data_IF_758701615028
#
_entry.id   IF_758701615028
#
_cell.length_a   1.000
_cell.length_b   1.000
_cell.length_c   1.000
_cell.angle_alpha   90.00
_cell.angle_beta   90.00
_cell.angle_gamma   90.00
#
_symmetry.space_group_name_H-M   'P 1'
#
loop_
_entity.id
_entity.type
_entity.pdbx_description
1 polymer ?
#
# COMPACT_ATOMS: atom_id res chain seq x y z
N UNK A 1 1.38 19.13 25.23
CA UNK A 1 2.24 18.55 24.07
C UNK A 1 2.13 16.72 24.18
N UNK A 2 1.83 16.27 22.78
CA UNK A 2 1.81 14.74 22.83
C UNK A 2 2.77 14.02 23.71
N UNK A 3 2.56 13.18 24.36
CA UNK A 3 3.46 12.00 24.57
C UNK A 3 4.65 11.59 24.17
N UNK A 4 4.42 11.61 22.26
CA UNK A 4 5.03 10.93 21.43
C UNK A 4 6.04 11.64 20.96
N UNK A 5 6.04 13.22 21.16
CA UNK A 5 7.33 14.15 21.30
C UNK A 5 8.37 13.93 21.61
N UNK A 6 8.08 13.78 22.86
CA UNK A 6 8.94 13.36 24.16
C UNK A 6 9.24 12.61 24.27
N UNK A 7 9.13 11.25 23.66
CA UNK A 7 9.77 10.20 23.39
C UNK A 7 10.51 9.93 22.20
N UNK A 8 10.25 10.73 21.32
CA UNK A 8 11.58 11.04 19.97
C UNK A 8 12.39 11.75 20.73
N UNK A 9 12.51 12.94 21.54
CA UNK A 9 13.40 13.64 21.85
C UNK A 9 14.19 12.90 23.22
N UNK A 10 13.17 12.54 23.89
CA UNK A 10 14.46 11.40 24.62
C UNK A 10 15.47 10.00 23.48
N UNK A 11 14.72 9.73 22.90
CA UNK A 11 15.32 8.81 21.92
C UNK A 11 16.49 9.44 21.44
N UNK A 12 16.17 10.30 20.50
CA UNK A 12 17.60 11.51 19.69
C UNK A 12 18.66 11.80 20.87
N UNK A 13 18.19 12.18 22.44
CA UNK A 13 19.50 12.13 23.53
C UNK A 13 20.87 11.17 23.96
N UNK A 14 19.30 9.83 24.03
CA UNK A 14 20.17 8.74 23.71
C UNK A 14 21.16 8.40 22.77
N UNK A 15 20.45 8.67 21.67
CA UNK A 15 21.56 8.39 20.39
C UNK A 15 23.13 8.88 20.13
N UNK A 16 22.30 10.09 20.28
CA UNK A 16 23.47 11.75 20.61
C UNK A 16 24.58 11.49 21.45
N UNK A 17 24.37 9.96 22.45
CA UNK A 17 25.15 9.74 23.45
C UNK A 17 25.50 10.73 25.04
N UNK A 18 23.83 11.21 24.97
CA UNK A 18 23.88 12.63 26.18
C UNK A 18 22.98 11.98 27.15
N UNK A 19 22.98 10.89 27.65
CA UNK A 19 22.41 10.03 28.96
C UNK A 19 21.37 10.67 29.68
N UNK A 20 20.26 11.00 28.74
CA UNK A 20 19.28 11.50 29.36
C UNK A 20 18.56 11.29 30.41
N UNK A 21 17.41 11.82 31.05
CA UNK A 21 16.75 11.00 32.49
C UNK A 21 15.82 11.72 32.72
N UNK A 22 14.86 11.39 33.94
CA UNK A 22 13.24 12.04 34.00
C UNK A 22 13.67 13.36 34.77
N UNK A 23 14.12 13.72 35.28
CA UNK A 23 14.83 15.07 35.34
C UNK A 23 14.91 15.96 34.48
N UNK A 24 15.61 15.75 33.26
CA UNK A 24 16.07 16.70 32.49
C UNK A 24 14.86 16.41 31.16
N UNK A 25 13.76 15.12 31.08
CA UNK A 25 13.06 15.07 30.43
C UNK A 25 12.12 15.84 31.25
N UNK A 26 11.52 16.03 32.35
CA UNK A 26 10.68 16.85 32.93
C UNK A 26 10.54 18.72 33.23
N UNK A 27 12.53 18.84 33.13
CA UNK A 27 12.63 20.39 32.82
C UNK A 27 12.11 20.68 31.08
N UNK A 28 12.90 19.83 30.62
CA UNK A 28 12.59 20.50 28.60
C UNK A 28 11.71 20.40 28.53
N UNK A 29 10.33 19.67 28.67
CA UNK A 29 8.70 19.73 28.38
C UNK A 29 7.69 20.19 29.54
N UNK A 30 8.21 21.19 30.73
CA UNK A 30 7.90 21.69 31.98
C UNK A 30 6.48 20.51 32.54
N UNK A 31 6.97 18.82 32.22
CA UNK A 31 6.33 18.53 33.18
C UNK A 31 6.30 18.26 34.53
N UNK A 32 5.90 17.13 35.57
CA UNK A 32 6.14 16.86 36.81
C UNK A 32 7.31 15.68 36.22
N UNK A 33 8.13 15.45 37.58
CA UNK A 33 9.37 14.39 37.27
C UNK A 33 8.29 13.07 37.31
N UNK A 34 7.12 12.99 37.93
CA UNK A 34 6.07 11.74 38.07
C UNK A 34 5.88 11.57 36.66
N UNK A 35 5.27 11.96 35.99
CA UNK A 35 5.11 12.28 34.22
C UNK A 35 6.42 12.07 33.17
N UNK A 36 7.54 12.17 33.43
CA UNK A 36 8.62 12.00 32.88
C UNK A 36 8.80 10.85 32.89
N UNK A 37 8.70 10.25 34.57
CA UNK A 37 9.17 8.67 34.64
C UNK A 37 7.92 7.57 33.89
N UNK A 38 6.86 8.20 34.20
CA UNK A 38 5.81 7.38 33.24
C UNK A 38 6.11 7.25 31.67
N UNK A 39 6.34 8.30 31.28
CA UNK A 39 6.92 8.77 29.22
C UNK A 39 8.38 7.62 29.02
N UNK A 40 9.43 7.06 30.52
CA UNK A 40 10.32 6.40 29.87
C UNK A 40 9.68 5.22 30.77
N UNK A 41 8.80 4.59 31.45
CA UNK A 41 8.18 3.70 31.87
C UNK A 41 7.44 2.98 30.79
N UNK A 42 6.68 3.69 29.67
CA UNK A 42 6.20 3.28 28.36
C UNK A 42 7.43 3.17 27.38
N UNK A 43 8.28 4.04 27.39
CA UNK A 43 9.23 3.04 26.34
C UNK A 43 9.97 1.90 26.86
N UNK A 44 10.20 1.68 27.74
CA UNK A 44 10.75 0.04 28.30
C UNK A 44 9.81 -0.81 27.82
N UNK A 45 8.46 -0.30 28.78
CA UNK A 45 7.45 -1.76 29.05
C UNK A 45 7.00 -1.81 27.15
N UNK A 46 6.44 -0.49 26.20
CA UNK A 46 4.83 -0.62 25.79
C UNK A 46 6.27 -0.61 24.43
N UNK A 47 7.43 0.12 24.10
CA UNK A 47 7.94 0.44 23.01
C UNK A 47 8.99 -0.78 23.37
N UNK A 48 9.04 -1.50 24.24
CA UNK A 48 10.21 -2.47 24.27
C UNK A 48 11.98 -2.11 24.47
N UNK A 49 11.97 -0.85 24.46
CA UNK A 49 13.34 -0.15 24.51
C UNK A 49 14.33 -0.43 25.45
N UNK A 50 15.15 -1.15 24.97
CA UNK A 50 16.29 -1.55 25.88
C UNK A 50 17.48 -0.92 26.68
N UNK A 51 16.66 0.29 27.68
CA UNK A 51 17.06 1.07 28.44
C UNK A 51 17.67 0.63 29.28
N UNK A 52 19.31 0.78 29.77
CA UNK A 52 20.17 0.66 30.28
C UNK A 52 20.28 1.83 31.20
N UNK A 53 20.29 1.81 32.67
CA UNK A 53 20.50 2.99 33.36
C UNK A 53 22.05 3.15 34.05
N UNK A 54 22.93 4.23 33.26
CA UNK A 54 24.55 3.98 33.60
C UNK A 54 24.50 5.25 34.94
N UNK A 55 24.53 5.06 35.94
CA UNK A 55 25.13 5.54 37.40
C UNK A 55 25.99 6.17 37.07
N UNK A 56 26.90 6.18 36.28
CA UNK A 56 28.33 7.07 36.60
C UNK A 56 27.77 8.36 35.38
N UNK A 57 26.89 8.54 34.89
CA UNK A 57 26.15 9.56 33.77
C UNK A 57 24.96 10.00 34.46
N UNK A 58 24.17 9.26 35.38
CA UNK A 58 22.76 9.38 36.27
C UNK A 58 22.19 9.67 35.18
N UNK A 59 21.93 8.81 33.82
CA UNK A 59 20.86 8.93 32.81
C UNK A 59 20.94 7.24 32.33
N UNK A 60 19.95 7.43 30.95
CA UNK A 60 19.32 5.88 30.49
C UNK A 60 20.23 6.02 28.90
N UNK A 61 20.97 4.82 28.68
CA UNK A 61 21.61 4.42 27.35
C UNK A 61 20.93 3.13 26.86
N UNK A 62 20.63 3.27 25.50
CA UNK A 62 20.54 1.58 24.71
C UNK A 62 21.99 0.74 24.89
N UNK A 63 21.16 -0.48 25.69
CA UNK A 63 22.30 -1.85 25.81
C UNK A 63 22.21 -2.45 24.32
N UNK A 64 21.29 -2.51 23.52
CA UNK A 64 21.35 -2.75 22.05
C UNK A 64 21.47 -1.60 20.99
N UNK A 65 22.50 -0.58 20.39
CA UNK A 65 22.33 0.56 19.32
C UNK A 65 21.46 -0.04 18.03
N UNK A 66 21.53 -0.84 17.81
CA UNK A 66 20.35 -1.64 16.62
C UNK A 66 19.07 -1.39 17.15
N UNK A 67 18.70 -0.73 18.78
CA UNK A 67 17.12 -0.90 18.54
C UNK A 67 16.90 0.68 17.98
N UNK A 68 16.01 0.85 17.16
CA UNK A 68 15.05 2.00 16.41
C UNK A 68 14.17 2.59 17.15
N UNK A 69 13.54 3.18 17.92
CA UNK A 69 12.25 3.68 17.72
C UNK A 69 11.31 3.97 16.93
N UNK A 70 10.41 3.12 16.73
CA UNK A 70 9.37 2.85 15.48
C UNK A 70 8.93 4.54 15.10
N UNK A 71 9.38 5.09 14.21
CA UNK A 71 8.79 6.47 13.89
C UNK A 71 7.88 5.88 12.91
N UNK A 72 6.29 6.07 13.67
CA UNK A 72 5.26 5.89 12.88
C UNK A 72 4.63 7.33 12.75
N UNK A 73 5.26 8.30 11.64
CA UNK A 73 4.12 9.46 11.10
C UNK A 73 3.16 8.93 10.52
N UNK A 74 1.94 8.67 11.38
CA UNK A 74 0.86 8.13 10.53
C UNK A 74 -0.12 10.01 10.86
N UNK A 75 -0.69 10.24 9.21
CA UNK A 75 -1.97 11.47 9.57
C UNK A 75 -3.28 10.60 9.96
N UNK A 76 -4.28 11.74 10.66
CA UNK A 76 -5.23 11.47 11.31
C UNK A 76 -5.98 10.58 10.65
N UNK A 77 -6.39 10.54 9.15
CA UNK A 77 -6.90 9.39 8.54
C UNK A 77 -6.06 8.18 8.99
N UNK A 78 -5.18 7.87 8.58
CA UNK A 78 -4.40 6.74 8.47
C UNK A 78 -4.69 6.21 10.06
N UNK A 79 -5.07 6.96 10.97
CA UNK A 79 -5.30 6.21 12.13
C UNK A 79 -6.29 5.83 12.74
N UNK A 80 -7.44 6.66 11.86
CA UNK A 80 -8.78 6.25 11.73
C UNK A 80 -9.46 4.80 10.90
N UNK A 81 -8.41 4.57 9.93
CA UNK A 81 -8.52 3.93 9.46
C UNK A 81 -7.81 2.42 9.99
N UNK A 82 -6.55 2.42 10.37
CA UNK A 82 -5.97 1.71 11.80
C UNK A 82 -6.91 1.34 12.56
N UNK A 83 -7.68 2.02 13.57
CA UNK A 83 -8.63 1.87 14.21
C UNK A 83 -9.47 0.59 14.12
N UNK A 84 -10.26 1.63 12.68
CA UNK A 84 -11.17 0.39 12.57
C UNK A 84 -10.86 -1.23 12.11
N UNK A 85 -10.01 -1.58 11.53
CA UNK A 85 -9.13 -2.43 11.31
C UNK A 85 -9.07 -3.26 12.26
N UNK A 86 -8.63 -2.87 13.25
CA UNK A 86 -8.44 -3.37 14.80
C UNK A 86 -9.58 -3.90 15.31
N UNK A 87 -10.81 -2.74 15.19
CA UNK A 87 -12.32 -3.25 15.83
C UNK A 87 -12.82 -4.49 14.91
N UNK A 88 -12.58 -4.55 13.48
CA UNK A 88 -13.04 -5.50 12.80
C UNK A 88 -11.82 -7.00 13.04
N UNK A 89 -11.20 -7.09 13.27
CA UNK A 89 -10.35 -8.16 13.66
C UNK A 89 -10.85 -8.70 14.50
N UNK A 90 -10.88 -8.13 15.43
CA UNK A 90 -11.70 -8.37 16.65
C UNK A 90 -12.71 -8.93 16.96
N UNK A 91 -13.81 -8.18 16.38
CA UNK A 91 -15.30 -8.35 16.58
C UNK A 91 -15.91 -9.42 15.64
N UNK A 92 -15.51 -9.51 14.09
CA UNK A 92 -16.07 -10.63 13.48
C UNK A 92 -14.88 -12.05 13.33
N UNK A 93 -15.68 -12.87 13.33
CA UNK A 93 -15.17 -14.45 13.50
C UNK A 93 -14.66 -14.59 12.33
N UNK A 94 -13.16 -14.76 12.36
CA UNK A 94 -12.17 -14.83 11.64
C UNK A 94 -11.96 -17.04 12.05
N UNK A 95 -11.81 -17.47 10.83
CA UNK A 95 -10.80 -19.28 10.90
C UNK A 95 -9.96 -18.85 11.44
N UNK A 96 -9.35 -19.65 12.53
CA UNK A 96 -7.60 -18.66 13.24
C UNK A 96 -7.83 -17.57 14.03
N UNK A 97 -8.86 -17.46 15.17
CA UNK A 97 -9.27 -15.69 16.21
C UNK A 97 -7.92 -15.56 16.79
N UNK A 98 -7.15 -16.75 17.55
CA UNK A 98 -6.21 -16.19 18.18
C UNK A 98 -5.05 -15.55 17.82
N UNK A 99 -4.41 -15.73 16.60
CA UNK A 99 -3.41 -15.60 15.34
C UNK A 99 -4.23 -13.80 14.79
N UNK A 100 -5.37 -13.60 14.40
CA UNK A 100 -6.51 -12.48 14.31
C UNK A 100 -6.41 -11.67 15.10
N UNK A 101 -6.83 -12.53 16.89
CA UNK A 101 -6.73 -11.63 17.66
C UNK A 101 -5.74 -10.50 18.04
N UNK A 102 -4.09 -11.28 17.93
CA UNK A 102 -2.72 -10.83 18.25
C UNK A 102 -2.62 -9.75 17.41
N UNK A 103 -3.13 -9.70 16.18
CA UNK A 103 -2.71 -8.94 14.85
C UNK A 103 -3.29 -7.63 15.65
N UNK A 104 -4.74 -7.84 15.91
CA UNK A 104 -5.98 -6.76 16.27
C UNK A 104 -5.21 -5.77 17.50
N UNK A 105 -4.62 -6.95 18.34
CA UNK A 105 -3.86 -6.15 19.66
C UNK A 105 -2.91 -5.25 18.74
N UNK A 106 -1.73 -5.93 18.31
CA UNK A 106 -0.95 -5.13 17.39
C UNK A 106 -1.17 -4.21 17.44
N UNK A 107 -2.61 -3.67 15.73
CA UNK A 107 -3.15 -2.41 15.22
C UNK A 107 -3.32 -1.59 16.55
N UNK A 108 -4.42 -1.77 17.44
CA UNK A 108 -4.30 -0.65 18.33
C UNK A 108 -3.48 0.08 19.27
N UNK A 109 -2.15 -0.62 19.51
CA UNK A 109 -0.89 -0.43 20.14
C UNK A 109 -0.65 1.25 18.99
N UNK A 110 -0.81 1.25 18.10
CA UNK A 110 -0.23 2.33 16.83
C UNK A 110 -1.31 3.75 17.19
N UNK A 111 -2.71 3.42 17.59
CA UNK A 111 -3.95 4.22 17.65
C UNK A 111 -4.03 5.15 18.87
N UNK A 112 -2.85 5.47 19.57
CA UNK A 112 -2.95 5.67 20.59
C UNK A 112 -4.14 6.90 21.09
N UNK A 113 -4.45 7.87 20.19
CA UNK A 113 -5.35 8.65 20.71
C UNK A 113 -6.94 8.56 20.53
N UNK A 114 -7.35 8.85 21.46
CA UNK A 114 -8.86 9.02 21.71
C UNK A 114 -9.42 10.57 21.21
N UNK A 115 -9.42 10.44 19.54
CA UNK A 115 -10.12 11.67 19.09
C UNK A 115 -11.75 10.96 18.98
N UNK A 116 -12.09 12.28 19.15
CA UNK A 116 -13.51 11.99 18.97
C UNK A 116 -14.27 11.57 17.65
N UNK A 117 -14.47 10.44 17.29
CA UNK A 117 -14.95 9.71 15.92
C UNK A 117 -15.71 10.95 14.69
N UNK A 118 -15.01 11.72 14.35
CA UNK A 118 -15.27 12.66 13.70
C UNK A 118 -16.05 11.84 12.22
N UNK A 119 -17.14 12.06 11.62
CA UNK A 119 -18.31 11.44 10.28
C UNK A 119 -17.13 11.32 8.99
N UNK A 120 -15.83 10.93 9.16
CA UNK A 120 -15.05 10.84 8.01
C UNK A 120 -15.19 9.02 7.44
N UNK A 121 -15.68 9.31 6.01
CA UNK A 121 -15.97 8.11 5.56
C UNK A 121 -14.74 6.66 5.33
N UNK A 122 -15.31 5.62 6.02
CA UNK A 122 -14.43 4.63 6.34
C UNK A 122 -14.03 3.79 4.83
N UNK A 123 -12.97 3.50 4.48
CA UNK A 123 -12.61 2.82 3.21
C UNK A 123 -13.19 1.21 3.25
N UNK A 124 -13.61 1.06 2.14
CA UNK A 124 -14.08 -0.18 1.84
C UNK A 124 -13.45 -0.84 1.84
N UNK A 125 -13.21 -2.10 2.65
CA UNK A 125 -12.07 -2.99 2.14
C UNK A 125 -12.74 -3.71 1.51
N UNK A 126 -12.93 -4.68 0.43
CA UNK A 126 -13.53 -5.65 -0.38
C UNK A 126 -12.34 -6.89 -0.07
N UNK A 127 -12.59 -7.93 -0.09
CA UNK A 127 -11.59 -9.10 -0.35
C UNK A 127 -11.95 -9.90 -1.36
N UNK A 128 -11.14 -9.98 -2.64
CA UNK A 128 -12.16 -10.43 -3.92
C UNK A 128 -11.93 -12.10 -3.81
N UNK A 129 -13.05 -13.00 -3.49
CA UNK A 129 -12.78 -14.35 -3.13
C UNK A 129 -11.59 -15.74 -4.40
N UNK A 130 -11.52 -14.71 -5.06
CA UNK A 130 -10.54 -15.18 -6.64
C UNK A 130 -9.25 -14.70 -5.72
N UNK A 131 -9.17 -13.70 -5.62
CA UNK A 131 -7.99 -13.58 -5.16
C UNK A 131 -7.37 -14.20 -4.18
N UNK A 132 -7.94 -14.39 -2.68
CA UNK A 132 -7.70 -15.12 -1.76
C UNK A 132 -7.43 -16.41 -1.99
N UNK A 133 -8.14 -17.20 -3.11
CA UNK A 133 -7.94 -18.67 -3.81
C UNK A 133 -6.43 -18.60 -4.40
N UNK A 134 -6.16 -17.31 -4.97
CA UNK A 134 -4.57 -17.34 -5.77
C UNK A 134 -3.80 -17.08 -4.78
N UNK A 135 -3.80 -16.76 -3.70
CA UNK A 135 -3.24 -16.66 -2.83
C UNK A 135 -3.05 -17.78 -1.87
N UNK A 136 -3.93 -18.56 -1.81
CA UNK A 136 -3.49 -19.57 -1.23
C UNK A 136 -2.96 -21.19 -1.90
N UNK A 137 -3.56 -21.28 -3.58
CA UNK A 137 -3.12 -22.16 -4.26
C UNK A 137 -1.67 -21.59 -4.61
N UNK A 138 -0.99 -20.51 -4.59
CA UNK A 138 0.13 -19.81 -4.58
C UNK A 138 1.33 -19.96 -3.37
N UNK A 139 0.35 -20.33 -2.75
CA UNK A 139 1.48 -20.40 -1.00
C UNK A 139 1.63 -22.13 -0.54
N UNK A 140 0.70 -22.79 -1.11
CA UNK A 140 0.62 -24.36 -1.32
C UNK A 140 1.98 -24.53 -2.62
N UNK A 141 1.52 -24.42 -3.75
CA UNK A 141 2.53 -24.60 -5.05
C UNK A 141 4.17 -24.07 -4.75
N UNK A 142 4.07 -22.90 -4.02
CA UNK A 142 5.51 -22.24 -3.36
C UNK A 142 6.95 -23.54 -2.52
N UNK A 143 5.47 -23.81 -1.22
CA UNK A 143 5.98 -24.73 -0.54
C UNK A 143 6.40 -25.88 -0.86
N UNK A 144 5.61 -26.59 -1.83
CA UNK A 144 5.73 -27.74 -2.56
C UNK A 144 6.66 -28.15 -4.06
N UNK A 145 6.77 -26.80 -4.35
CA UNK A 145 8.01 -26.38 -5.14
C UNK A 145 7.00 -26.94 -6.74
N UNK A 146 5.83 -26.71 -6.63
CA UNK A 146 4.90 -27.24 -7.56
C UNK A 146 4.95 -25.80 -8.48
N UNK A 147 5.01 -26.06 -9.96
CA UNK A 147 4.66 -25.62 -11.04
C UNK A 147 3.24 -25.06 -11.08
N UNK A 148 2.90 -24.09 -11.66
CA UNK A 148 1.55 -23.60 -11.84
C UNK A 148 1.39 -23.27 -13.49
N UNK A 149 0.23 -23.50 -13.85
CA UNK A 149 -0.10 -22.55 -15.52
C UNK A 149 -1.46 -21.54 -14.88
N UNK A 150 -0.58 -20.56 -15.66
CA UNK A 150 -2.17 -19.57 -15.54
C UNK A 150 -2.17 -19.08 -16.65
N UNK A 151 -3.58 -18.63 -16.55
CA UNK A 151 -4.14 -17.39 -17.85
C UNK A 151 -4.40 -16.09 -17.39
N UNK A 152 -3.50 -15.31 -17.86
CA UNK A 152 -3.44 -13.78 -17.44
C UNK A 152 -3.83 -12.92 -18.55
N UNK A 153 -4.14 -11.84 -18.08
CA UNK A 153 -4.61 -10.75 -18.82
C UNK A 153 -3.91 -9.42 -18.33
N UNK A 154 -3.52 -9.00 -19.23
CA UNK A 154 -3.09 -7.49 -18.76
C UNK A 154 -3.45 -6.86 -20.13
N UNK A 155 -2.46 -5.46 -19.97
CA UNK A 155 -3.00 -4.50 -21.37
C UNK A 155 -2.18 -4.78 -22.35
N UNK A 156 -1.24 -5.55 -22.84
CA UNK A 156 -0.75 -6.32 -23.85
C UNK A 156 -1.88 -7.47 -24.48
N UNK A 157 -2.82 -7.81 -23.60
CA UNK A 157 -3.42 -9.05 -24.01
C UNK A 157 -3.79 -9.86 -23.04
N UNK A 158 -4.50 -11.25 -23.49
CA UNK A 158 -4.35 -12.28 -22.84
C UNK A 158 -3.03 -13.24 -23.02
N UNK A 159 -2.59 -14.06 -22.23
CA UNK A 159 -1.37 -14.63 -22.33
C UNK A 159 -2.24 -16.28 -21.37
N UNK A 160 -1.10 -17.54 -22.00
CA UNK A 160 -1.09 -18.63 -21.14
C UNK A 160 0.44 -18.87 -21.04
N UNK A 161 1.09 -19.05 -19.35
CA UNK A 161 2.17 -19.21 -19.18
C UNK A 161 2.51 -20.35 -18.36
N UNK A 162 3.41 -20.67 -18.29
CA UNK A 162 3.81 -21.80 -17.00
C UNK A 162 4.95 -20.82 -15.93
N UNK A 163 4.71 -21.36 -14.79
CA UNK A 163 5.52 -19.97 -13.73
C UNK A 163 5.88 -21.39 -12.58
N UNK A 164 7.36 -21.47 -12.43
CA UNK A 164 7.89 -21.83 -10.94
C UNK A 164 7.74 -20.70 -9.85
N UNK A 165 7.08 -20.87 -9.43
CA UNK A 165 6.51 -19.45 -8.52
C UNK A 165 7.46 -19.68 -7.22
N UNK A 166 8.33 -18.85 -6.69
CA UNK A 166 9.29 -18.58 -6.13
C UNK A 166 8.69 -17.66 -4.61
N UNK A 167 7.93 -16.42 -4.61
CA UNK A 167 7.83 -16.02 -3.89
C UNK A 167 6.49 -15.17 -3.76
N UNK A 168 5.79 -14.88 -2.90
CA UNK A 168 4.78 -13.93 -2.71
C UNK A 168 5.03 -12.63 -2.42
N UNK A 169 4.78 -11.35 -2.58
CA UNK A 169 5.18 -10.29 -2.43
C UNK A 169 3.49 -8.99 -2.68
N UNK A 170 3.61 -8.28 -1.14
CA UNK A 170 2.83 -7.31 -1.74
C UNK A 170 3.40 -6.22 -1.58
N UNK A 171 3.23 -5.35 -2.72
CA UNK A 171 3.63 -3.66 -2.87
C UNK A 171 3.00 -2.73 -3.53
N UNK A 172 2.86 -1.45 -3.11
CA UNK A 172 1.73 -0.61 -4.07
C UNK A 172 0.34 -0.61 -4.11
N UNK A 173 -0.04 -1.42 -3.19
CA UNK A 173 -1.11 -1.91 -3.17
C UNK A 173 -2.17 -3.06 -3.87
N UNK A 174 -0.98 -3.98 -4.51
CA UNK A 174 -1.21 -4.96 -5.07
C UNK A 174 -0.27 -6.21 -4.84
N UNK A 175 -0.66 -7.45 -5.11
CA UNK A 175 0.13 -8.36 -4.59
C UNK A 175 0.18 -9.01 -6.00
N UNK A 176 2.00 -9.82 -5.43
CA UNK A 176 2.23 -10.05 -6.85
C UNK A 176 3.07 -11.79 -7.09
N UNK A 177 3.29 -12.41 -7.37
CA UNK A 177 4.20 -14.01 -7.72
C UNK A 177 5.77 -13.61 -8.30
N UNK A 178 6.20 -13.56 -7.68
CA UNK A 178 7.44 -13.70 -8.51
C UNK A 178 7.57 -15.64 -8.72
N UNK A 179 8.38 -15.62 -9.97
CA UNK A 179 8.40 -17.01 -10.25
C UNK A 179 9.59 -16.80 -11.55
N UNK A 180 9.70 -18.04 -12.31
CA UNK A 180 10.26 -18.04 -13.12
C UNK A 180 9.58 -19.04 -14.28
N UNK A 181 9.41 -19.11 -15.72
CA UNK A 181 9.47 -20.02 -16.64
C UNK A 181 10.39 -20.35 -16.94
N UNK A 182 10.41 -21.86 -17.46
CA UNK A 182 11.88 -22.41 -17.99
C UNK A 182 12.17 -22.52 -19.28
N UNK A 183 11.54 -22.23 -20.22
CA UNK A 183 11.85 -22.36 -21.90
C UNK A 183 11.37 -20.80 -22.00
N UNK A 184 12.39 -19.70 -22.95
CA UNK A 184 13.62 -19.72 -21.85
C UNK A 184 13.46 -19.26 -20.66
N UNK A 185 15.00 -19.36 -19.42
CA UNK A 185 14.26 -19.29 -18.44
C UNK A 185 14.38 -17.76 -18.19
N UNK A 186 13.53 -17.25 -17.78
CA UNK A 186 13.34 -15.77 -17.25
C UNK A 186 11.99 -15.70 -16.22
N UNK A 187 12.75 -14.87 -15.54
CA UNK A 187 12.28 -14.44 -14.13
C UNK A 187 10.69 -13.34 -15.12
N UNK A 188 9.87 -13.80 -14.02
CA UNK A 188 8.02 -13.35 -14.02
C UNK A 188 7.98 -12.57 -12.97
N UNK A 189 7.68 -11.73 -12.75
CA UNK A 189 6.17 -11.24 -12.24
C UNK A 189 5.06 -10.98 -12.44
N UNK A 190 4.07 -11.84 -11.54
CA UNK A 190 3.00 -12.26 -11.87
C UNK A 190 1.83 -10.96 -10.93
N UNK A 191 1.17 -9.97 -11.37
CA UNK A 191 0.09 -9.52 -10.15
C UNK A 191 -1.14 -10.46 -10.22
N UNK A 192 -1.41 -10.61 -9.16
CA UNK A 192 -2.73 -11.81 -9.13
C UNK A 192 -3.77 -11.07 -9.36
N UNK A 193 -4.27 -9.92 -9.70
CA UNK A 193 -5.07 -9.12 -10.17
C UNK A 193 -5.78 -9.62 -11.71
N UNK A 194 -4.24 -10.10 -12.73
CA UNK A 194 -4.79 -10.52 -14.26
C UNK A 194 -4.75 -11.56 -13.89
N UNK A 195 -4.67 -12.57 -13.45
CA UNK A 195 -4.82 -14.03 -12.75
C UNK A 195 -6.36 -14.26 -13.80
N UNK A 196 -6.79 -14.71 -14.56
CA UNK A 196 -8.45 -15.33 -14.65
C UNK A 196 -8.27 -16.42 -14.11
N UNK A 197 -7.42 -17.41 -14.98
CA UNK A 197 -7.24 -18.44 -13.80
C UNK A 197 -6.18 -19.11 -13.85
N UNK A 198 -6.11 -19.94 -12.76
CA UNK A 198 -4.74 -20.67 -12.35
C UNK A 198 -5.07 -21.79 -11.86
N UNK A 199 -4.33 -22.67 -12.25
CA UNK A 199 -3.93 -24.59 -11.86
C UNK A 199 -2.73 -24.66 -11.28
N UNK A 200 -2.64 -25.93 -10.13
CA UNK A 200 -1.35 -26.48 -9.88
C UNK A 200 -1.03 -27.31 -10.58
N UNK A 201 0.10 -27.54 -11.16
CA UNK A 201 0.46 -28.75 -12.11
C UNK A 201 1.55 -29.90 -10.76
N UNK A 202 1.43 -30.79 -11.17
CA UNK A 202 2.03 -32.06 -11.01
C UNK A 202 3.54 -31.85 -10.60
N UNK A 203 3.88 -31.41 -11.53
CA UNK A 203 5.44 -31.10 -11.88
C UNK A 203 6.27 -29.84 -10.99
N UNK A 204 7.14 -30.61 -10.70
CA UNK A 204 7.91 -30.15 -9.49
C UNK A 204 9.30 -29.37 -9.84
N UNK A 205 9.83 -27.90 -10.06
CA UNK A 205 10.68 -27.93 -9.79
C UNK A 205 11.92 -27.67 -9.13
N UNK A 206 13.07 -27.87 -9.10
CA UNK A 206 14.18 -27.53 -8.58
C UNK A 206 14.38 -26.31 -8.00
N UNK A 207 14.63 -25.60 -6.97
CA UNK A 207 15.41 -24.08 -6.71
C UNK A 207 16.79 -24.01 -6.51
N UNK A 208 16.86 -23.57 -7.49
CA UNK A 208 18.47 -23.28 -7.49
C UNK A 208 18.38 -21.74 -6.58
N UNK A 209 18.62 -21.99 -5.33
CA UNK A 209 19.03 -20.72 -4.69
C UNK A 209 19.63 -20.08 -5.02
N UNK A 210 20.79 -20.36 -5.25
CA UNK A 210 22.53 -19.59 -5.38
C UNK A 210 23.01 -18.94 -6.57
N UNK A 211 22.17 -19.39 -8.20
CA UNK A 211 23.04 -18.36 -8.87
C UNK A 211 21.81 -17.48 -9.46
N UNK A 212 20.39 -17.68 -8.78
CA UNK A 212 19.28 -16.02 -9.10
C UNK A 212 19.29 -15.19 -8.63
N UNK A 213 19.51 -15.24 -7.04
CA UNK A 213 18.70 -14.07 -6.08
C UNK A 213 20.22 -13.18 -6.03
N UNK A 214 21.42 -13.54 -5.99
CA UNK A 214 22.54 -12.52 -5.82
C UNK A 214 22.42 -11.49 -6.84
N UNK A 215 21.79 -10.76 -7.77
CA UNK A 215 21.65 -9.58 -8.57
C UNK A 215 20.29 -9.31 -8.86
N UNK A 216 18.95 -9.71 -7.98
CA UNK A 216 17.72 -9.50 -8.53
C UNK A 216 17.57 -8.45 -7.38
N UNK A 217 17.62 -7.16 -7.48
CA UNK A 217 17.17 -6.00 -6.94
C UNK A 217 16.92 -5.03 -8.00
N UNK A 218 16.10 -5.98 -9.06
CA UNK A 218 15.39 -5.09 -9.58
C UNK A 218 14.30 -4.18 -9.21
N UNK A 219 14.01 -3.29 -8.95
CA UNK A 219 13.19 -2.23 -8.39
C UNK A 219 11.41 -2.95 -8.55
N UNK A 220 10.72 -3.66 -8.75
CA UNK A 220 9.38 -4.54 -8.45
C UNK A 220 8.79 -3.26 -9.45
N UNK A 221 7.55 -4.00 -10.42
CA UNK A 221 7.55 -3.21 -11.56
C UNK A 221 6.46 -2.07 -10.52
N UNK A 222 7.14 -0.89 -10.29
CA UNK A 222 6.37 0.49 -9.59
C UNK A 222 4.93 0.60 -10.94
N UNK A 223 3.99 0.35 -10.79
CA UNK A 223 2.69 0.46 -11.74
C UNK A 223 2.66 1.77 -11.89
N UNK A 224 3.93 1.98 -12.77
CA UNK A 224 4.21 3.43 -13.80
C UNK A 224 2.79 4.08 -13.93
N UNK A 225 2.40 5.22 -13.67
CA UNK A 225 1.24 5.59 -13.95
C UNK A 225 1.11 5.65 -15.65
N UNK A 226 0.01 5.54 -15.86
CA UNK A 226 -0.79 5.78 -17.18
C UNK A 226 -0.38 7.32 -17.58
N UNK A 227 0.35 7.81 -18.57
CA UNK A 227 -0.08 9.04 -18.73
C UNK A 227 -0.86 9.22 -19.78
N UNK A 228 -1.81 9.92 -19.54
CA UNK A 228 -2.70 10.67 -20.93
C UNK A 228 -2.19 12.03 -21.17
N UNK A 229 -1.76 12.70 -22.44
CA UNK A 229 -1.77 13.60 -22.91
C UNK A 229 -2.42 14.17 -23.61
N UNK A 230 -3.17 15.14 -22.69
CA UNK A 230 -4.77 16.06 -22.95
C UNK A 230 -4.49 17.18 -23.39
N UNK A 231 -4.94 18.13 -24.16
CA UNK A 231 -5.22 19.44 -24.58
C UNK A 231 -5.91 20.00 -23.39
N UNK A 232 -5.51 21.08 -22.89
CA UNK A 232 -6.62 21.79 -21.71
C UNK A 232 -6.80 23.14 -22.46
N UNK A 233 -7.83 24.26 -21.98
CA UNK A 233 -8.13 25.22 -22.17
C UNK A 233 -7.09 25.78 -21.61
N UNK A 234 -6.31 27.02 -21.98
CA UNK A 234 -5.88 27.54 -20.78
C UNK A 234 -6.07 28.31 -19.92
N UNK A 235 -5.79 28.06 -18.67
CA UNK A 235 -6.12 27.99 -17.11
C UNK A 235 -5.18 27.42 -16.04
N UNK A 236 -4.44 28.42 -15.46
CA UNK A 236 -3.71 28.47 -14.27
C UNK A 236 -2.98 27.18 -14.26
N UNK A 237 -1.80 27.81 -13.44
CA UNK A 237 -0.22 26.70 -13.04
C UNK A 237 -0.75 25.73 -12.09
N UNK A 238 -0.87 24.62 -12.25
CA UNK A 238 -1.34 23.95 -10.78
C UNK A 238 -0.49 22.43 -11.10
N UNK A 239 0.05 22.24 -10.17
CA UNK A 239 1.36 20.61 -10.01
C UNK A 239 -0.38 19.53 -10.47
N UNK A 240 -1.21 19.41 -10.01
CA UNK A 240 -2.40 18.48 -10.09
C UNK A 240 -3.55 18.83 -10.93
N UNK A 241 -3.57 17.99 -11.55
CA UNK A 241 -5.61 18.31 -12.85
C UNK A 241 -6.01 17.77 -11.86
N UNK A 242 -7.75 18.18 -10.87
CA UNK A 242 -8.27 17.79 -10.07
C UNK A 242 -8.10 16.63 -9.24
N UNK A 243 -6.59 16.54 -8.61
CA UNK A 243 -6.44 16.04 -7.88
C UNK A 243 -5.07 14.68 -8.63
N UNK A 244 -5.16 14.66 -10.34
CA UNK A 244 -4.26 14.11 -10.82
C UNK A 244 -3.21 14.65 -11.38
N UNK A 245 -1.90 14.09 -10.82
CA UNK A 245 -0.82 14.54 -11.20
C UNK A 245 -0.26 14.82 -12.52
N UNK A 246 0.02 16.10 -13.04
CA UNK A 246 0.97 16.12 -13.56
C UNK A 246 2.26 16.65 -13.82
N UNK A 247 2.31 15.03 -14.46
CA UNK A 247 3.79 14.83 -15.09
C UNK A 247 4.82 15.68 -15.54
N UNK A 248 4.45 16.15 -16.67
CA UNK A 248 5.15 17.31 -17.65
C UNK A 248 4.45 18.35 -18.17
N UNK A 249 4.66 19.48 -18.74
CA UNK A 249 3.77 20.38 -19.60
C UNK A 249 4.57 20.59 -20.71
N UNK A 250 3.84 20.59 -22.29
CA UNK A 250 4.54 21.32 -23.12
C UNK A 250 3.19 22.40 -24.01
N UNK A 251 3.36 23.17 -23.74
CA UNK A 251 2.14 24.68 -24.07
C UNK A 251 0.84 24.31 -23.50
N UNK A 252 0.25 23.62 -24.68
CA UNK A 252 -1.47 23.84 -23.99
C UNK A 252 -1.73 22.12 -23.71
N UNK A 253 0.07 21.24 -23.68
CA UNK A 253 -0.35 19.62 -23.52
C UNK A 253 -0.21 19.34 -22.38
N UNK A 254 -0.85 18.28 -21.79
CA UNK A 254 -0.14 18.33 -20.33
C UNK A 254 -0.12 16.61 -20.33
N UNK A 255 0.64 16.23 -19.55
CA UNK A 255 0.76 14.79 -19.25
C UNK A 255 0.60 14.53 -18.10
N UNK A 256 -0.76 13.92 -17.81
CA UNK A 256 -1.54 13.40 -16.72
C UNK A 256 -1.44 12.36 -16.37
N UNK A 257 -0.90 11.78 -14.84
CA UNK A 257 -0.60 10.38 -14.59
C UNK A 257 -1.71 9.55 -13.82
N UNK A 258 -2.45 8.84 -14.30
CA UNK A 258 -3.42 7.93 -13.77
C UNK A 258 -2.95 6.43 -13.10
N UNK A 259 -3.40 5.99 -12.77
CA UNK A 259 -3.75 4.81 -11.76
C UNK A 259 -5.24 3.89 -12.32
N UNK A 260 -5.84 4.17 -11.87
CA UNK A 260 -7.32 4.03 -12.03
C UNK A 260 -8.00 4.36 -13.16
N UNK A 261 -8.58 3.31 -14.54
CA UNK A 261 -8.60 3.48 -15.63
C UNK A 261 -10.21 3.91 -15.45
N UNK A 262 -10.94 3.35 -14.97
CA UNK A 262 -12.53 3.53 -14.55
C UNK A 262 -12.48 4.82 -13.82
N UNK A 263 -11.95 5.51 -12.94
CA UNK A 263 -11.96 6.48 -12.03
C UNK A 263 -11.18 7.68 -13.12
N UNK A 264 -10.56 7.25 -14.13
CA UNK A 264 -10.33 8.19 -15.18
C UNK A 264 -10.87 8.44 -15.99
N UNK A 265 -11.58 7.63 -16.75
CA UNK A 265 -12.36 7.95 -17.59
C UNK A 265 -14.06 8.73 -16.98
N UNK A 266 -14.13 8.44 -15.73
CA UNK A 266 -15.12 8.96 -15.16
C UNK A 266 -14.60 10.88 -15.09
N UNK A 267 -13.60 10.79 -14.40
CA UNK A 267 -13.14 12.13 -14.25
C UNK A 267 -12.97 12.96 -15.36
N UNK A 268 -12.53 11.77 -16.61
CA UNK A 268 -13.33 12.69 -18.17
C UNK A 268 -14.28 13.17 -18.35
N UNK A 269 -15.59 12.43 -18.09
CA UNK A 269 -16.34 13.15 -18.64
C UNK A 269 -16.77 13.51 -17.83
N UNK A 270 -16.72 14.12 -16.52
CA UNK A 270 -17.01 15.40 -15.76
C UNK A 270 -16.00 16.52 -15.47
N UNK A 271 -14.72 16.82 -16.15
CA UNK A 271 -13.81 17.55 -16.23
C UNK A 271 -13.92 17.98 -18.09
N UNK A 272 -13.57 19.83 -18.01
CA UNK A 272 -13.37 20.44 -19.57
C UNK A 272 -11.80 19.88 -19.93
N UNK A 273 -11.88 19.68 -21.09
CA UNK A 273 -10.60 19.17 -21.94
C UNK A 273 -10.69 19.17 -23.30
N UNK A 274 -10.15 19.98 -23.82
CA UNK A 274 -10.10 20.21 -25.57
C UNK A 274 -9.22 18.66 -26.32
N UNK A 275 -9.35 18.27 -26.06
CA UNK A 275 -8.96 16.70 -26.52
C UNK A 275 -7.63 16.05 -26.23
N UNK A 276 -8.16 14.61 -26.25
CA UNK A 276 -7.34 13.25 -26.15
C UNK A 276 -6.45 12.95 -26.96
N UNK A 277 -5.03 13.35 -26.27
CA UNK A 277 -4.11 12.94 -27.63
C UNK A 277 -3.68 11.23 -27.20
N UNK A 278 -3.59 10.99 -26.29
CA UNK A 278 -2.90 9.67 -26.04
C UNK A 278 -3.14 9.24 -24.67
N UNK A 279 -3.32 7.87 -24.45
CA UNK A 279 -2.23 6.84 -24.90
C UNK A 279 -4.37 6.59 -25.92
N UNK A 280 -3.75 5.59 -27.36
CA UNK A 280 -4.79 5.30 -27.87
C UNK A 280 -5.95 3.90 -27.69
N UNK A 281 -5.59 3.52 -26.55
CA UNK A 281 -6.67 2.52 -25.83
C UNK A 281 -7.44 3.01 -25.37
N UNK A 282 -7.01 3.98 -24.54
CA UNK A 282 -8.21 5.31 -23.37
C UNK A 282 -9.11 6.14 -24.37
N UNK A 283 -8.48 6.26 -25.38
CA UNK A 283 -9.53 6.98 -26.62
C UNK A 283 -10.76 6.35 -27.26
N UNK A 284 -10.22 4.96 -27.29
CA UNK A 284 -11.12 4.10 -27.45
C UNK A 284 -12.09 3.58 -26.53
N UNK A 285 -11.81 3.54 -25.29
CA UNK A 285 -12.35 3.02 -24.25
C UNK A 285 -13.34 4.36 -23.88
N UNK A 286 -13.08 5.43 -23.74
CA UNK A 286 -14.03 6.75 -24.01
C UNK A 286 -14.48 6.90 -25.10
N UNK A 287 -14.50 6.65 -25.85
CA UNK A 287 -15.40 6.65 -27.21
C UNK A 287 -16.56 5.60 -26.96
N UNK A 288 -16.44 3.95 -27.11
CA UNK A 288 -16.97 3.27 -26.60
C UNK A 288 -18.38 3.30 -26.05
N UNK A 289 -17.86 3.96 -24.87
CA UNK A 289 -18.53 4.50 -23.65
C UNK A 289 -19.16 5.55 -23.71
N UNK A 290 -19.09 6.67 -24.76
CA UNK A 290 -19.91 8.10 -25.23
C UNK A 290 -20.95 7.14 -25.95
N UNK A 291 -20.85 6.47 -27.11
CA UNK A 291 -21.41 6.09 -27.59
C UNK A 291 -22.42 5.10 -27.37
N UNK A 292 -22.20 4.30 -25.77
CA UNK A 292 -23.21 3.33 -25.68
C UNK A 292 -24.09 4.62 -24.79
N UNK A 293 -23.73 5.42 -24.05
CA UNK A 293 -24.50 6.71 -23.15
C UNK A 293 -25.26 7.06 -24.31
N UNK A 294 -25.01 7.28 -25.97
CA UNK A 294 -25.89 7.60 -26.66
C UNK A 294 -27.13 6.65 -27.59
N UNK A 295 -26.34 5.57 -27.59
CA UNK A 295 -27.31 4.40 -27.83
C UNK A 295 -28.28 4.56 -26.88
N UNK A 296 -28.26 4.60 -25.15
CA UNK A 296 -29.61 4.69 -24.34
C UNK A 296 -30.11 5.78 -24.27
N UNK A 297 -29.71 6.99 -24.78
CA UNK A 297 -30.49 8.40 -25.06
C UNK A 297 -31.44 7.84 -26.39
N UNK A 298 -31.08 7.64 -27.25
CA UNK A 298 -31.78 7.38 -28.28
C UNK A 298 -32.79 6.59 -28.42
N UNK A 299 -32.89 5.30 -27.70
CA UNK A 299 -33.20 4.37 -27.52
C UNK A 299 -34.85 4.35 -26.78
N UNK A 300 -34.52 5.64 -25.76
CA UNK A 300 -35.37 6.43 -25.32
C UNK A 300 -36.50 7.27 -26.36
N UNK A 301 -35.97 7.96 -27.29
CA UNK A 301 -36.82 8.58 -27.87
C UNK A 301 -37.47 7.70 -28.77
N UNK A 302 -37.48 6.52 -29.36
CA UNK A 302 -38.19 5.98 -30.34
C UNK A 302 -39.26 5.71 -29.76
N UNK A 303 -39.18 5.49 -28.10
CA UNK A 303 -40.26 4.53 -27.05
C UNK A 303 -41.58 5.69 -26.65
N UNK A 304 -40.98 7.04 -27.09
CA UNK A 304 -41.94 8.22 -26.67
C UNK A 304 -42.39 8.90 -27.59
N UNK A 305 -42.19 8.14 -28.91
CA UNK A 305 -43.06 8.65 -30.31
C UNK A 305 -44.15 7.44 -30.98
N UNK A 306 -45.34 7.25 -29.75
CA UNK A 306 -46.40 6.90 -30.21
C UNK A 306 -47.54 7.68 -29.07
#
# INVERSE_FOLDING_TARGET
MSNMHRIHWFDEQIRSGRFPNSGWLAREFEISRRQAQRDIEYMAISLRAPLLYMAKYRGYCYEDQTYRLPHLYMTEEEQQVLKYLAHRYRHYDYEQAESVKRVAHLLERFTLEEHPTEQRKLPVFTAQPKQLQWYELLTHAIADSCQVHIHYRDHSGERQLSLCPLKLISQFNADYVIGYETDPVQQMTIRLEGIIYMSVSEERFEYKADALLSGWEEPLPVRKPFVAEIRLKEGQHFELWHGYPIRDRQDQIYFIEFHDTDAFLQHLFRSEWEELLSPGWLRRKLQQRAEQLLDRLTVQREANVE
#
